data_IF_737505710287
#
_entry.id   IF_737505710287
#
_cell.length_a   1.000
_cell.length_b   1.000
_cell.length_c   1.000
_cell.angle_alpha   90.00
_cell.angle_beta   90.00
_cell.angle_gamma   90.00
#
_symmetry.space_group_name_H-M   'P 1'
#
loop_
_entity.id
_entity.type
_entity.pdbx_description
1 polymer ?
#
# COMPACT_ATOMS: atom_id res chain seq x y z
N UNK A 1 -32.39 20.40 27.53
CA UNK A 1 -32.38 20.57 26.28
C UNK A 1 -31.72 20.97 25.42
N UNK A 2 -31.22 22.24 25.13
CA UNK A 2 -30.44 22.76 24.63
C UNK A 2 -28.80 22.14 24.73
N UNK A 3 -28.67 22.52 26.05
CA UNK A 3 -27.27 21.77 26.58
C UNK A 3 -26.77 20.34 25.71
N UNK A 4 -27.83 19.41 25.90
CA UNK A 4 -27.56 17.99 25.13
C UNK A 4 -27.17 18.21 23.70
N UNK A 5 -28.29 19.37 23.09
CA UNK A 5 -28.13 19.50 21.18
C UNK A 5 -26.82 20.25 21.18
N UNK A 6 -26.47 20.97 21.86
CA UNK A 6 -24.67 21.44 21.58
C UNK A 6 -23.91 20.53 21.68
N UNK A 7 -24.16 19.62 22.86
CA UNK A 7 -22.63 18.37 22.90
C UNK A 7 -22.91 17.48 21.66
N UNK A 8 -23.91 16.98 21.56
CA UNK A 8 -24.28 15.88 20.31
C UNK A 8 -23.59 16.97 19.46
N UNK A 9 -24.00 18.18 18.81
CA UNK A 9 -23.74 18.59 17.94
C UNK A 9 -22.21 18.63 17.37
N UNK A 10 -21.82 19.26 18.53
CA UNK A 10 -20.21 19.36 18.53
C UNK A 10 -19.70 18.02 18.45
N UNK A 11 -20.18 17.17 19.28
CA UNK A 11 -19.23 15.57 18.97
C UNK A 11 -19.92 15.34 17.62
N UNK A 12 -20.32 15.93 16.59
CA UNK A 12 -21.09 15.15 15.58
C UNK A 12 -20.26 16.10 14.75
N UNK A 13 -19.39 17.25 14.83
CA UNK A 13 -18.46 18.00 13.96
C UNK A 13 -17.23 17.61 14.20
N UNK A 14 -16.87 17.20 15.88
CA UNK A 14 -15.68 16.69 16.17
C UNK A 14 -15.30 15.28 15.29
N UNK A 15 -16.75 14.43 15.08
CA UNK A 15 -16.08 13.14 14.67
C UNK A 15 -16.55 12.97 13.00
N UNK A 16 -17.17 13.98 12.37
CA UNK A 16 -17.02 14.54 11.10
C UNK A 16 -15.45 14.84 10.55
N UNK A 17 -15.10 16.28 11.58
CA UNK A 17 -13.59 16.65 11.47
C UNK A 17 -12.65 15.56 11.35
N UNK A 18 -12.69 14.82 12.48
CA UNK A 18 -11.74 13.50 12.86
C UNK A 18 -11.65 12.36 11.42
N UNK A 19 -12.98 11.96 11.34
CA UNK A 19 -13.34 11.51 10.13
C UNK A 19 -12.62 11.71 8.71
N UNK A 20 -12.77 12.87 8.35
CA UNK A 20 -12.50 13.65 7.18
C UNK A 20 -10.97 13.60 6.98
N UNK A 21 -10.26 13.57 7.77
CA UNK A 21 -8.50 14.38 8.30
C UNK A 21 -7.96 12.78 8.12
N UNK A 22 -8.80 11.91 8.71
CA UNK A 22 -8.32 10.33 8.84
C UNK A 22 -8.07 9.69 7.57
N UNK A 23 -9.01 9.52 6.18
CA UNK A 23 -9.54 9.03 5.02
C UNK A 23 -8.91 9.99 4.16
N UNK A 24 -8.36 9.66 3.72
CA UNK A 24 -8.03 10.03 1.99
C UNK A 24 -8.67 9.09 0.95
N UNK A 25 -8.71 10.06 -0.45
CA UNK A 25 -9.04 9.54 -1.59
C UNK A 25 -8.09 9.49 -1.84
N UNK A 26 -7.58 8.51 -3.13
CA UNK A 26 -6.29 8.47 -4.11
C UNK A 26 -6.91 8.22 -4.87
N UNK A 27 -6.43 8.73 -6.48
CA UNK A 27 -6.64 8.14 -7.88
C UNK A 27 -5.45 7.87 -8.05
N UNK A 28 -5.86 6.15 -9.30
CA UNK A 28 -4.82 4.94 -9.50
C UNK A 28 -4.04 5.74 -11.12
N UNK A 29 -3.64 6.44 -11.35
CA UNK A 29 -3.19 6.62 -13.20
C UNK A 29 -2.35 5.39 -13.61
N UNK A 30 -1.80 4.66 -12.95
CA UNK A 30 -0.97 3.37 -13.72
C UNK A 30 -1.40 2.13 -13.42
N UNK A 31 -0.94 1.04 -14.23
CA UNK A 31 -1.19 -0.41 -14.36
C UNK A 31 -0.44 -0.84 -13.15
N UNK A 32 0.62 -0.46 -12.51
CA UNK A 32 1.47 -1.38 -11.76
C UNK A 32 0.96 -2.30 -10.59
N UNK A 33 -0.59 -1.87 -10.17
CA UNK A 33 -1.34 -2.63 -8.71
C UNK A 33 -2.15 -3.44 -9.95
N UNK A 34 -2.08 -3.93 -11.46
CA UNK A 34 -3.00 -4.48 -12.23
C UNK A 34 -3.06 -5.88 -11.38
N UNK A 35 -4.13 -6.75 -11.52
CA UNK A 35 -5.66 -6.49 -11.91
C UNK A 35 -6.15 -6.16 -10.59
N UNK A 36 -5.47 -6.43 -9.36
CA UNK A 36 -5.84 -5.42 -7.69
C UNK A 36 -6.54 -4.00 -7.93
N UNK A 37 -5.24 -2.67 -8.83
CA UNK A 37 -6.59 -1.86 -8.99
C UNK A 37 -5.76 -1.57 -10.44
N UNK A 38 -6.89 -1.34 -11.43
CA UNK A 38 -6.61 -0.84 -12.51
C UNK A 38 -6.57 0.93 -12.54
N UNK A 39 -6.19 1.25 -13.85
CA UNK A 39 -6.63 2.77 -14.00
C UNK A 39 -7.48 3.48 -14.36
N UNK A 40 -7.50 4.05 -13.60
CA UNK A 40 -8.70 5.03 -13.07
C UNK A 40 -9.60 5.15 -11.70
N UNK A 41 -9.18 3.66 -11.00
CA UNK A 41 -9.55 3.21 -9.79
C UNK A 41 -9.83 4.94 -8.62
N UNK A 42 -10.27 4.21 -7.56
CA UNK A 42 -10.30 5.47 -6.60
C UNK A 42 -10.23 4.28 -5.43
N UNK A 43 -9.27 4.68 -4.71
CA UNK A 43 -9.13 4.21 -2.92
C UNK A 43 -9.29 4.60 -1.87
N UNK A 44 -9.90 4.47 -0.63
CA UNK A 44 -9.72 4.87 0.30
C UNK A 44 -8.27 4.58 1.11
N UNK A 45 -7.96 5.68 2.06
CA UNK A 45 -6.63 5.58 2.60
C UNK A 45 -6.87 5.65 4.27
N UNK A 46 -6.37 4.92 4.99
CA UNK A 46 -6.51 5.43 6.36
C UNK A 46 -5.19 5.71 6.70
N UNK A 47 -5.14 7.28 7.11
CA UNK A 47 -3.97 7.74 7.19
C UNK A 47 -3.65 8.08 8.79
N UNK A 48 -4.23 7.62 10.08
CA UNK A 48 -4.24 7.79 10.80
C UNK A 48 -3.99 6.42 11.87
N UNK A 49 -4.04 5.17 11.38
CA UNK A 49 -4.37 3.90 11.53
C UNK A 49 -2.32 3.56 11.67
N UNK A 50 -1.54 4.47 10.90
CA UNK A 50 0.12 3.96 10.70
C UNK A 50 0.46 4.24 12.12
N UNK A 51 0.49 5.27 13.01
CA UNK A 51 0.87 5.25 13.95
C UNK A 51 0.34 4.25 14.97
N UNK A 52 -0.77 3.61 14.85
CA UNK A 52 -1.52 3.09 16.25
C UNK A 52 -1.86 1.21 16.02
N UNK A 53 -1.35 0.77 14.25
CA UNK A 53 -1.05 -0.37 14.08
C UNK A 53 -0.22 -0.76 13.31
N UNK A 54 0.41 -1.90 13.28
CA UNK A 54 1.61 -2.66 12.62
C UNK A 54 1.10 -2.98 10.88
N UNK A 55 1.97 -2.27 9.94
CA UNK A 55 1.73 -2.60 8.70
C UNK A 55 1.86 -4.39 8.69
N UNK A 56 1.46 -4.52 7.91
CA UNK A 56 0.71 -6.39 7.66
C UNK A 56 1.88 -6.86 6.59
N UNK A 57 1.91 -7.96 6.14
CA UNK A 57 2.54 -8.43 4.61
C UNK A 57 1.23 -8.60 3.87
N UNK A 58 0.92 -8.10 3.06
CA UNK A 58 -0.21 -7.83 2.00
C UNK A 58 -0.85 -6.61 1.58
N UNK A 59 -0.89 -5.73 3.07
CA UNK A 59 -1.09 -4.64 2.90
C UNK A 59 -0.84 -4.02 1.69
N UNK A 60 -1.88 -3.03 0.99
CA UNK A 60 -1.52 -2.10 -0.08
C UNK A 60 -1.69 -0.64 0.59
N UNK A 61 0.26 -0.24 0.76
CA UNK A 61 0.38 1.14 1.04
C UNK A 61 0.27 2.08 0.15
N UNK A 62 0.16 3.56 0.30
CA UNK A 62 0.37 4.55 -0.40
C UNK A 62 1.61 5.23 0.48
N UNK A 63 2.54 5.65 -0.04
CA UNK A 63 3.94 6.34 0.09
C UNK A 63 4.79 6.62 -0.52
N UNK A 64 5.11 8.34 -0.25
CA UNK A 64 5.61 9.10 -0.45
C UNK A 64 6.99 8.73 -1.93
N UNK A 65 6.75 9.09 -2.80
CA UNK A 65 7.65 8.48 -3.71
C UNK A 65 9.41 8.65 -3.05
N UNK A 66 9.73 7.63 -3.30
CA UNK A 66 11.35 7.52 -2.95
C UNK A 66 12.31 8.50 -4.15
N UNK A 67 13.57 9.59 -3.83
CA UNK A 67 14.01 10.07 -5.16
C UNK A 67 14.83 9.40 -5.80
N UNK A 68 15.51 7.89 -5.40
CA UNK A 68 15.75 6.58 -6.57
C UNK A 68 15.20 6.40 -7.55
N UNK A 69 13.05 6.08 -7.47
CA UNK A 69 12.58 5.71 -8.02
C UNK A 69 12.75 6.10 -9.37
N UNK A 70 13.31 7.05 -10.38
CA UNK A 70 13.28 7.19 -11.75
C UNK A 70 12.59 7.64 -12.39
N UNK A 71 11.03 7.68 -11.66
CA UNK A 71 10.24 8.14 -12.23
C UNK A 71 9.19 9.15 -12.39
N UNK A 72 7.99 9.56 -12.88
CA UNK A 72 7.52 10.88 -13.28
C UNK A 72 7.70 11.67 -11.74
N UNK A 73 8.66 13.09 -11.87
CA UNK A 73 8.65 13.96 -10.66
C UNK A 73 7.19 14.58 -10.18
N UNK A 74 6.23 14.60 -10.97
CA UNK A 74 5.07 15.04 -10.78
C UNK A 74 4.11 14.35 -9.80
N UNK A 75 4.36 12.86 -10.06
CA UNK A 75 3.80 12.20 -9.00
C UNK A 75 4.14 12.00 -7.64
N UNK A 76 3.44 12.17 -6.68
CA UNK A 76 4.54 12.19 -5.68
C UNK A 76 4.20 11.27 -4.43
N UNK A 77 3.02 10.25 -4.62
CA UNK A 77 2.73 9.28 -3.72
C UNK A 77 2.62 8.12 -4.86
N UNK A 78 3.19 6.89 -4.27
CA UNK A 78 3.11 5.53 -4.79
C UNK A 78 2.29 4.49 -4.45
N UNK A 79 1.52 3.43 -4.83
CA UNK A 79 0.64 2.54 -4.31
C UNK A 79 1.35 1.30 -4.74
N UNK A 80 1.61 0.55 -3.76
CA UNK A 80 2.56 -0.69 -3.60
C UNK A 80 1.59 -2.16 -2.93
N UNK A 81 2.24 -3.14 -2.84
CA UNK A 81 1.81 -4.31 -2.12
C UNK A 81 3.09 -4.41 -1.21
N UNK A 82 2.92 -4.66 0.44
CA UNK A 82 3.63 -4.78 1.22
C UNK A 82 4.41 -6.40 0.91
N UNK A 83 5.48 -6.58 0.58
CA UNK A 83 5.90 -7.86 0.51
C UNK A 83 6.74 -8.29 1.57
N UNK A 84 7.88 -7.47 1.90
CA UNK A 84 8.62 -7.88 2.77
C UNK A 84 8.92 -7.49 3.94
N UNK A 85 8.81 -8.13 5.29
CA UNK A 85 8.72 -6.87 6.36
C UNK A 85 10.15 -6.70 7.55
N UNK A 86 10.08 -6.18 8.37
CA UNK A 86 11.71 -5.87 8.54
C UNK A 86 12.25 -6.63 9.16
N UNK A 87 13.40 -6.97 9.37
CA UNK A 87 14.18 -7.98 9.56
C UNK A 87 14.40 -9.77 8.85
N UNK A 88 13.60 -9.33 7.67
CA UNK A 88 13.05 -10.71 7.08
C UNK A 88 14.03 -10.71 5.76
N UNK A 89 14.90 -12.30 5.34
CA UNK A 89 15.68 -11.80 3.99
C UNK A 89 14.41 -12.50 3.02
N UNK A 90 14.78 -11.51 2.44
CA UNK A 90 13.61 -11.43 0.87
C UNK A 90 14.66 -11.86 -0.19
N UNK A 91 14.52 -12.87 -1.34
CA UNK A 91 14.74 -12.94 -2.62
C UNK A 91 13.70 -13.70 -3.45
N UNK A 92 14.23 -13.57 -4.88
CA UNK A 92 13.40 -14.54 -5.73
C UNK A 92 13.71 -15.60 -6.24
N UNK A 93 13.34 -16.86 -6.10
CA UNK A 93 13.65 -18.07 -6.97
C UNK A 93 12.29 -18.53 -7.43
N UNK A 94 12.90 -19.66 -8.69
CA UNK A 94 11.73 -20.60 -9.15
C UNK A 94 10.86 -19.68 -9.71
N UNK A 95 10.58 -18.56 -10.20
CA UNK A 95 9.50 -17.66 -10.20
C UNK A 95 8.77 -17.27 -9.07
N UNK A 96 9.25 -17.16 -7.96
CA UNK A 96 8.25 -17.00 -6.54
C UNK A 96 9.30 -15.79 -5.83
N UNK A 97 8.13 -15.06 -5.36
CA UNK A 97 8.94 -14.35 -3.35
C UNK A 97 9.37 -15.37 -2.40
N UNK A 98 10.30 -15.63 -2.46
CA UNK A 98 10.79 -16.61 -0.92
C UNK A 98 11.43 -15.44 0.03
N UNK A 99 10.27 -15.59 1.49
CA UNK A 99 10.61 -14.71 2.44
C UNK A 99 11.29 -15.90 3.42
N UNK A 100 12.75 -15.66 3.91
CA UNK A 100 13.29 -16.58 5.11
C UNK A 100 13.61 -17.87 4.75
N UNK A 101 13.72 -17.92 3.00
CA UNK A 101 13.52 -19.71 2.33
C UNK A 101 12.22 -20.29 2.24
N UNK A 102 11.36 -20.03 2.30
CA UNK A 102 10.15 -20.00 2.23
C UNK A 102 9.46 -19.35 0.72
N UNK A 103 8.81 -20.10 -0.12
CA UNK A 103 8.16 -19.53 -0.94
C UNK A 103 7.08 -18.53 -0.42
N UNK A 104 6.58 -17.48 -0.67
CA UNK A 104 5.85 -16.89 -0.18
C UNK A 104 4.65 -17.20 -0.82
N UNK A 105 3.39 -17.68 -0.61
CA UNK A 105 2.10 -17.87 -1.30
C UNK A 105 1.15 -16.16 -1.48
N UNK A 106 1.09 -15.66 -2.60
CA UNK A 106 0.88 -14.35 -3.56
C UNK A 106 -0.49 -14.61 -3.82
N UNK A 107 -2.24 -15.29 -2.83
CA UNK A 107 -3.06 -15.66 -3.86
C UNK A 107 -3.66 -14.34 -4.45
N UNK A 108 -3.13 -13.05 -4.08
CA UNK A 108 -3.56 -11.93 -5.12
C UNK A 108 -3.17 -11.79 -6.09
N UNK A 109 -2.56 -12.91 -6.55
CA UNK A 109 -1.54 -12.72 -8.49
C UNK A 109 -2.69 -13.82 -8.91
N UNK A 110 -2.59 -13.06 -10.40
CA UNK A 110 -2.73 -14.03 -11.45
C UNK A 110 -2.21 -15.60 -11.24
N UNK A 111 -3.03 -16.34 -11.41
CA UNK A 111 -2.26 -18.42 -11.62
C UNK A 111 -1.10 -18.46 -12.53
N UNK A 112 0.02 -18.39 -11.98
CA UNK A 112 1.17 -18.50 -13.39
C UNK A 112 1.65 -17.08 -13.31
N UNK A 113 1.71 -16.30 -12.49
CA UNK A 113 2.62 -14.89 -12.48
C UNK A 113 4.13 -15.43 -12.17
N UNK A 114 4.63 -15.24 -13.00
CA UNK A 114 6.38 -15.01 -12.59
C UNK A 114 7.02 -13.43 -12.20
N UNK A 115 7.58 -14.11 -10.65
CA UNK A 115 8.38 -12.91 -10.17
C UNK A 115 9.89 -13.39 -10.15
N UNK A 116 10.33 -12.61 -10.79
CA UNK A 116 12.31 -12.55 -10.61
C UNK A 116 12.85 -10.68 -10.70
N UNK A 117 14.00 -10.68 -10.22
CA UNK A 117 14.30 -9.52 -9.93
C UNK A 117 14.59 -9.11 -8.50
N UNK A 118 14.15 -9.82 -7.32
CA UNK A 118 13.95 -9.62 -6.30
C UNK A 118 15.35 -9.93 -5.54
N UNK A 119 16.38 -9.11 -5.35
CA UNK A 119 17.90 -9.18 -5.07
C UNK A 119 17.75 -9.78 -3.51
N UNK A 120 18.47 -10.97 -3.14
CA UNK A 120 18.40 -11.52 -2.03
C UNK A 120 19.19 -10.67 -1.06
N UNK A 121 18.35 -10.00 -0.04
CA UNK A 121 18.54 -8.97 0.81
C UNK A 121 17.95 -9.16 2.50
N UNK A 122 18.55 -8.66 3.45
CA UNK A 122 17.32 -8.59 4.37
C UNK A 122 17.01 -7.35 4.51
N UNK A 123 15.38 -7.64 4.72
CA UNK A 123 15.03 -5.99 4.83
C UNK A 123 15.48 -5.37 6.11
N UNK A 124 15.78 -4.19 5.81
CA UNK A 124 16.19 -2.99 7.09
C UNK A 124 15.42 -3.27 8.18
N UNK A 125 15.10 -3.05 9.48
CA UNK A 125 14.52 -2.41 10.42
C UNK A 125 14.18 -1.24 10.48
N UNK A 126 12.41 -1.50 10.41
CA UNK A 126 11.60 0.23 10.40
C UNK A 126 11.85 0.03 8.87
N UNK A 127 12.06 -1.24 8.10
CA UNK A 127 11.67 -0.93 6.28
C UNK A 127 10.60 -1.84 6.15
N UNK A 128 10.44 -1.28 4.39
CA UNK A 128 9.12 -2.39 4.29
C UNK A 128 9.49 -2.80 2.46
N UNK A 129 9.71 -4.06 1.90
CA UNK A 129 10.00 -4.24 0.55
C UNK A 129 8.26 -3.79 0.00
N UNK A 130 8.58 -3.44 -1.12
CA UNK A 130 7.18 -3.19 -1.56
C UNK A 130 6.87 -3.65 -2.65
N UNK A 131 6.40 -4.24 -3.46
CA UNK A 131 6.18 -4.49 -4.83
C UNK A 131 4.83 -4.48 -5.28
N UNK A 132 4.70 -4.10 -6.96
CA UNK A 132 3.29 -4.23 -7.88
C UNK A 132 2.91 -5.74 -7.91
N UNK A 133 1.69 -5.98 -8.04
CA UNK A 133 0.58 -6.59 -8.50
C UNK A 133 1.06 -7.05 -9.88
N UNK A 134 1.48 -6.48 -10.49
CA UNK A 134 1.48 -6.01 -11.92
C UNK A 134 3.16 -6.26 -11.94
N UNK A 135 3.63 -7.37 -11.79
CA UNK A 135 5.19 -8.17 -11.70
C UNK A 135 6.06 -7.54 -12.85
N UNK A 136 5.28 -7.45 -13.84
CA UNK A 136 6.16 -7.34 -15.24
C UNK A 136 6.05 -5.90 -15.58
N UNK A 137 5.80 -4.78 -15.08
CA UNK A 137 5.23 -3.37 -15.37
C UNK A 137 4.94 -2.53 -14.04
N UNK A 138 5.99 -3.08 -13.53
CA UNK A 138 6.13 -2.14 -11.86
C UNK A 138 7.57 -1.60 -11.22
N UNK A 139 7.29 -0.15 -11.52
CA UNK A 139 9.09 0.38 -10.88
C UNK A 139 8.41 0.09 -9.47
N UNK A 140 9.18 -0.86 -8.39
CA UNK A 140 8.96 -1.41 -7.17
C UNK A 140 10.49 -1.24 -6.07
N UNK A 141 10.11 -1.83 -5.28
CA UNK A 141 11.78 -2.03 -4.36
C UNK A 141 12.69 -3.06 -5.38
N UNK A 142 12.31 -3.38 -6.29
CA UNK A 142 13.02 -4.54 -6.94
C UNK A 142 14.13 -3.28 -7.74
N UNK A 143 14.01 -2.14 -7.17
CA UNK A 143 14.42 -0.93 -8.53
C UNK A 143 14.90 -0.40 -7.45
N UNK A 144 14.35 0.67 -6.85
CA UNK A 144 14.41 1.77 -5.51
C UNK A 144 15.12 1.18 -4.47
N UNK A 145 14.58 -0.21 -4.19
CA UNK A 145 15.11 -0.85 -2.57
C UNK A 145 14.02 -0.61 -1.96
N UNK A 146 13.91 -1.63 -0.16
CA UNK A 146 13.02 -1.15 0.53
C UNK A 146 12.63 0.01 1.21
N UNK A 147 11.38 0.35 1.68
CA UNK A 147 10.73 2.36 1.47
C UNK A 147 11.35 1.81 3.41
N UNK A 148 11.65 3.56 3.76
CA UNK A 148 11.43 2.80 5.57
C UNK A 148 10.02 3.25 5.49
N UNK A 149 9.26 2.80 6.50
CA UNK A 149 8.48 2.88 7.59
C UNK A 149 7.78 4.36 7.98
N UNK A 150 9.11 5.40 7.45
CA UNK A 150 8.48 7.06 7.74
C UNK A 150 7.87 7.94 6.59
N UNK A 151 8.42 6.92 5.53
CA UNK A 151 7.97 7.44 3.78
C UNK A 151 5.84 6.84 3.39
N UNK A 152 5.46 6.10 4.38
CA UNK A 152 3.90 5.74 4.24
C UNK A 152 3.35 6.29 5.09
N UNK A 153 2.28 6.70 3.77
CA UNK A 153 1.48 8.07 4.00
C UNK A 153 0.12 7.25 5.04
N UNK A 154 -0.37 5.82 4.54
CA UNK A 154 -0.96 5.49 5.09
C UNK A 154 -1.40 3.84 4.50
N UNK A 155 -2.83 3.10 4.47
CA UNK A 155 -2.63 1.91 3.80
C UNK A 155 -4.13 1.65 3.32
N UNK A 156 -4.55 1.14 2.22
CA UNK A 156 -5.68 1.58 1.76
C UNK A 156 -6.80 0.35 2.30
N UNK A 157 -7.83 0.93 2.91
CA UNK A 157 -8.95 -0.03 3.39
C UNK A 157 -9.74 -0.67 2.26
N UNK A 158 -9.93 0.32 1.17
CA UNK A 158 -11.64 0.21 0.46
C UNK A 158 -10.72 0.44 -1.32
N UNK A 159 -11.14 0.15 -1.76
CA UNK A 159 -11.40 0.56 -3.42
C UNK A 159 -13.11 1.00 -3.87
N UNK A 160 -13.56 2.21 -3.98
CA UNK A 160 -14.61 2.74 -4.21
C UNK A 160 -14.95 2.95 -5.38
N UNK A 161 -14.10 3.30 -6.54
CA UNK A 161 -14.37 3.56 -7.69
C UNK A 161 -13.87 2.50 -8.27
N UNK A 162 -14.57 1.78 -9.68
CA UNK A 162 -16.01 1.68 -10.26
C UNK A 162 -16.50 1.13 -9.14
N UNK A 163 -18.07 1.69 -8.57
CA UNK A 163 -19.40 1.04 -7.41
C UNK A 163 -19.46 -0.41 -7.69
N UNK A 164 -19.61 -0.68 -8.97
CA UNK A 164 -19.72 -2.27 -9.25
C UNK A 164 -18.08 -3.13 -9.08
N UNK A 165 -17.20 -2.25 -8.71
CA UNK A 165 -15.85 -3.10 -8.34
C UNK A 165 -15.55 -2.69 -6.25
N UNK A 166 -16.50 -2.63 -5.86
CA UNK A 166 -16.15 -1.95 -4.56
C UNK A 166 -15.69 -3.56 -3.97
N UNK A 167 -14.86 -3.33 -3.08
CA UNK A 167 -13.55 -4.14 -2.15
C UNK A 167 -12.75 -3.35 -1.03
N UNK A 168 -13.59 -4.54 0.16
CA UNK A 168 -12.14 -4.04 1.44
C UNK A 168 -11.58 -4.96 1.20
N UNK A 169 -10.10 -4.46 1.43
CA UNK A 169 -9.10 -4.94 1.31
C UNK A 169 -8.65 -5.08 2.80
#
# INVERSE_FOLDING_TARGET
MGEWVAIVAIAALAAIGIKTWVVQAFYIPSASMEPTLGIGNRILVDKLSYDLHSIHRGDIVVFTRPANDGGDPTIKDLVKRVVGLPGETISSANGHVVINGRPLAEPYLPTGTQTSGVPTQTVPSGHYFVMGDNRTDSADSRVFGPIPASLVVGHTIVRIWPPSRLHIF
#
